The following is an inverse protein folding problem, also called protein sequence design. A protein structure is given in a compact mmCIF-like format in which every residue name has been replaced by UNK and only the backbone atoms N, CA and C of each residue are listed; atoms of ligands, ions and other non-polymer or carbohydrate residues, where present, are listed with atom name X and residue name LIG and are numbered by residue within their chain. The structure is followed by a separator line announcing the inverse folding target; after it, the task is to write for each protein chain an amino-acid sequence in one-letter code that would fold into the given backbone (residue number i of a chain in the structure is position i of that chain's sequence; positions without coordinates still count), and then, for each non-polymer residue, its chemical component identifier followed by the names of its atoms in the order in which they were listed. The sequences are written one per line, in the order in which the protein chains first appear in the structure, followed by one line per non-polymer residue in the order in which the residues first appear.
data_IF_088213301845
#
_entry.id   IF_088213301845
#
_cell.length_a   1.000
_cell.length_b   1.000
_cell.length_c   1.000
_cell.angle_alpha   90.00
_cell.angle_beta   90.00
_cell.angle_gamma   90.00
#
_symmetry.space_group_name_H-M   'P 1'
#
loop_
_entity.id
_entity.type
_entity.pdbx_description
1 polymer ?
#
# COMPACT_ATOMS: atom_id res chain seq x y z
N UNK A 1 18.71 -11.22 7.19
CA UNK A 1 18.45 -10.24 6.29
C UNK A 1 17.41 -9.45 6.49
N UNK A 2 17.35 -8.20 6.15
CA UNK A 2 16.84 -6.54 5.94
C UNK A 2 16.25 -7.12 4.63
N UNK A 3 15.10 -7.29 3.82
CA UNK A 3 15.28 -7.39 2.57
C UNK A 3 14.44 -5.53 2.58
N UNK A 4 15.24 -4.90 1.26
CA UNK A 4 14.82 -3.66 1.59
C UNK A 4 13.73 -3.51 0.37
N UNK A 5 12.94 -2.44 1.30
CA UNK A 5 11.41 -2.40 0.17
C UNK A 5 12.13 -1.34 -0.60
N UNK A 6 11.52 -1.75 -2.22
CA UNK A 6 11.53 -0.43 -3.02
C UNK A 6 11.28 1.04 -2.42
N UNK A 7 12.17 2.28 -3.42
CA UNK A 7 11.57 3.79 -2.49
C UNK A 7 10.28 3.99 -2.41
N UNK A 8 9.12 3.95 -3.83
CA UNK A 8 8.06 4.18 -4.00
C UNK A 8 6.92 3.82 -2.22
N UNK A 9 7.59 2.13 -2.44
CA UNK A 9 7.11 1.66 -1.05
C UNK A 9 7.15 2.03 0.33
N UNK A 10 8.84 1.84 0.58
CA UNK A 10 9.06 2.44 1.88
C UNK A 10 8.58 3.49 1.60
N UNK A 11 8.44 4.93 1.19
CA UNK A 11 7.81 6.54 1.24
C UNK A 11 6.21 6.02 1.42
N UNK A 12 5.68 5.09 0.98
CA UNK A 12 3.91 5.21 1.23
C UNK A 12 3.85 4.14 2.67
N UNK A 13 4.84 3.08 3.06
CA UNK A 13 4.46 2.60 4.28
C UNK A 13 5.32 3.49 5.64
N UNK A 14 6.09 4.78 5.09
CA UNK A 14 6.03 5.91 6.16
C UNK A 14 5.20 6.43 6.73
N UNK A 15 4.59 6.80 5.36
CA UNK A 15 3.31 7.83 5.57
C UNK A 15 2.20 7.11 6.39
N UNK A 16 1.76 5.79 5.76
CA UNK A 16 1.30 5.07 7.01
C UNK A 16 1.15 4.76 8.33
N UNK A 17 2.28 5.12 8.58
CA UNK A 17 3.04 5.21 9.71
C UNK A 17 2.87 6.16 10.95
N UNK A 18 2.82 7.48 9.79
CA UNK A 18 2.80 8.83 10.26
C UNK A 18 1.32 9.40 10.69
N UNK A 19 0.29 9.14 10.02
CA UNK A 19 -0.79 10.10 9.97
C UNK A 19 -1.52 8.80 11.05
N UNK A 20 -2.90 9.85 11.56
CA UNK A 20 -3.72 9.06 12.25
C UNK A 20 -5.32 9.21 12.06
N UNK A 21 -5.55 7.69 11.12
CA UNK A 21 -7.10 7.20 11.03
C UNK A 21 -7.75 8.42 9.91
N UNK A 22 -7.94 7.20 8.80
CA UNK A 22 -9.50 7.92 7.72
C UNK A 22 -8.81 7.71 6.43
N UNK A 23 -7.95 8.39 5.41
CA UNK A 23 -7.54 8.09 4.45
C UNK A 23 -6.56 6.90 4.09
N UNK A 24 -5.90 6.70 5.20
CA UNK A 24 -4.44 5.49 5.28
C UNK A 24 -5.85 4.19 4.82
N UNK A 25 -6.77 4.27 4.68
CA UNK A 25 -7.66 2.84 4.77
C UNK A 25 -7.35 2.51 2.90
N UNK A 26 -7.48 3.48 1.96
CA UNK A 26 -7.03 3.34 0.89
C UNK A 26 -5.59 3.41 0.69
N UNK A 27 -5.07 3.84 0.86
CA UNK A 27 -3.17 3.63 0.60
C UNK A 27 -3.34 2.11 0.90
N UNK A 28 -3.41 1.74 1.84
CA UNK A 28 -3.47 0.61 2.36
C UNK A 28 -4.15 -0.46 1.60
N UNK A 29 -5.38 -0.39 1.03
CA UNK A 29 -5.88 -0.93 -0.23
C UNK A 29 -5.40 -1.24 -1.44
N UNK A 30 -4.45 -0.13 -2.04
CA UNK A 30 -4.00 -0.35 -3.23
C UNK A 30 -2.80 -0.70 -2.84
N UNK A 31 -1.59 -0.77 -2.24
CA UNK A 31 -0.53 -1.73 -1.52
C UNK A 31 -0.94 -2.82 -1.35
N UNK A 32 -1.92 -2.96 -0.66
CA UNK A 32 -2.60 -4.96 -0.93
C UNK A 32 -2.65 -5.61 -1.60
N UNK A 33 -3.45 -4.38 -2.95
CA UNK A 33 -3.86 -5.22 -4.02
C UNK A 33 -2.75 -5.34 -5.51
N UNK A 34 -1.26 -4.46 -4.96
CA UNK A 34 -0.43 -4.87 -5.49
C UNK A 34 0.22 -6.10 -5.33
N UNK A 35 0.52 -6.36 -4.01
CA UNK A 35 1.33 -7.53 -3.28
C UNK A 35 0.67 -8.73 -3.14
N UNK A 36 -0.79 -8.51 -3.34
CA UNK A 36 -1.41 -9.85 -2.89
C UNK A 36 -2.62 -9.97 -4.34
N UNK A 37 -2.25 -11.02 -4.99
CA UNK A 37 -3.08 -11.33 -6.12
C UNK A 37 -4.68 -11.34 -6.03
N UNK A 38 -5.35 -11.70 -4.63
CA UNK A 38 -6.61 -11.88 -4.54
C UNK A 38 -7.44 -10.59 -3.99
N UNK A 39 -6.64 -9.61 -3.71
CA UNK A 39 -6.88 -8.04 -3.50
C UNK A 39 -7.01 -7.13 -4.54
N UNK A 40 -8.25 -6.77 -4.96
CA UNK A 40 -8.57 -5.75 -6.01
C UNK A 40 -8.94 -4.47 -5.49
N UNK A 41 -7.94 -3.67 -5.29
CA UNK A 41 -8.51 -2.32 -5.51
C UNK A 41 -9.04 -1.27 -6.58
N UNK A 42 -10.08 -0.29 -6.45
CA UNK A 42 -10.71 0.06 -6.99
C UNK A 42 -10.13 1.20 -7.49
N UNK A 43 -10.03 1.66 -8.59
CA UNK A 43 -9.32 2.63 -9.05
C UNK A 43 -9.83 3.47 -8.69
N UNK A 44 -11.40 3.90 -8.90
CA UNK A 44 -11.98 5.12 -8.58
C UNK A 44 -11.69 5.27 -6.94
N UNK A 45 -11.49 4.34 -6.17
CA UNK A 45 -10.93 4.98 -4.91
C UNK A 45 -9.67 5.23 -4.64
N UNK A 46 -8.53 5.36 -5.68
CA UNK A 46 -7.93 6.56 -6.07
C UNK A 46 -7.96 7.69 -6.03
N UNK A 47 -8.60 8.04 -6.70
CA UNK A 47 -9.89 10.05 -6.17
C UNK A 47 -10.08 10.03 -5.51
N UNK A 48 -10.33 9.45 -4.54
CA UNK A 48 -10.63 9.65 -2.80
C UNK A 48 -9.53 10.12 -2.18
N UNK A 49 -8.07 9.74 -2.47
CA UNK A 49 -7.05 9.53 -1.78
C UNK A 49 -6.80 11.48 -2.07
N UNK A 50 -6.27 11.84 -0.77
CA UNK A 50 -5.84 13.36 -0.85
C UNK A 50 -4.56 12.84 -1.69
N UNK A 51 -3.98 14.58 -2.25
CA UNK A 51 -3.10 14.47 -3.65
C UNK A 51 -1.84 13.74 -3.24
N UNK A 52 -1.37 14.15 -1.67
CA UNK A 52 0.23 13.19 -1.23
C UNK A 52 -0.09 12.39 -1.97
N UNK A 53 -0.71 11.55 -1.01
CA UNK A 53 -0.88 9.96 -0.87
C UNK A 53 -2.06 9.46 -2.77
N UNK A 54 -1.94 10.09 -3.17
CA UNK A 54 -2.51 9.56 -4.57
C UNK A 54 -1.40 9.70 -5.42
N UNK A 55 -0.45 10.45 -5.26
CA UNK A 55 1.05 10.60 -5.71
C UNK A 55 1.93 9.45 -5.20
N UNK A 56 1.95 8.93 -4.01
CA UNK A 56 2.66 7.93 -3.92
C UNK A 56 2.35 6.49 -4.12
N UNK A 57 0.57 6.40 -4.78
CA UNK A 57 0.20 5.00 -4.78
C UNK A 57 0.26 5.40 -6.41
N UNK A 58 0.22 6.32 -6.99
CA UNK A 58 0.64 6.26 -8.40
C UNK A 58 2.28 5.75 -8.73
N UNK A 59 3.05 6.24 -8.10
CA UNK A 59 4.71 5.80 -8.43
C UNK A 59 4.48 4.08 -7.99
N UNK A 60 3.67 4.18 -6.61
CA UNK A 60 3.65 2.60 -6.29
C UNK A 60 2.95 1.42 -7.64
N UNK A 61 2.20 1.71 -7.96
CA UNK A 61 1.61 1.25 -9.19
C UNK A 61 2.54 1.39 -10.94
N UNK A 62 3.11 2.34 -10.85
CA UNK A 62 3.48 2.46 -12.16
C UNK A 62 5.10 1.51 -11.78
N UNK A 63 5.80 1.64 -10.34
CA UNK A 63 6.68 1.20 -9.87
C UNK A 63 6.60 -0.89 -10.54
N UNK A 64 5.50 -1.05 -9.60
CA UNK A 64 5.19 -2.49 -10.08
C UNK A 64 4.46 -2.68 -11.50
N UNK A 65 3.83 -2.00 -11.98
CA UNK A 65 3.68 -2.36 -13.43
C UNK A 65 5.57 -2.10 -14.86
N UNK A 66 5.99 -1.55 -13.99
CA UNK A 66 7.64 -1.39 -15.48
C UNK A 66 8.48 -2.02 -14.71
N UNK A 67 9.13 -2.40 -13.66
CA UNK A 67 10.18 -3.29 -12.80
C UNK A 67 9.28 -4.82 -12.39
N UNK A 68 8.19 -5.35 -11.68
CA UNK A 68 7.71 -5.87 -11.20
C UNK A 68 8.45 -5.88 -9.93
N UNK A 69 7.92 -6.37 -8.78
CA UNK A 69 8.31 -7.01 -6.76
C UNK A 69 8.79 -8.33 -7.42
N UNK A 70 9.91 -8.69 -6.59
CA UNK A 70 10.26 -9.73 -6.56
C UNK A 70 9.39 -10.75 -5.29
N UNK A 71 9.30 -12.01 -5.71
CA UNK A 71 8.31 -12.78 -4.10
C UNK A 71 8.91 -12.27 -2.90
N UNK A 72 9.98 -11.87 -3.05
CA UNK A 72 10.71 -11.20 -1.23
C UNK A 72 9.70 -10.25 -1.11
N UNK A 73 10.54 -8.88 -1.86
CA UNK A 73 9.70 -8.14 -1.88
C UNK A 73 8.23 -7.63 -1.65
N UNK A 74 7.35 -8.16 -2.18
CA UNK A 74 6.15 -8.43 -2.28
C UNK A 74 6.05 -9.10 -0.82
N UNK A 75 6.49 -9.95 -0.46
CA UNK A 75 6.70 -10.53 0.89
C UNK A 75 6.77 -9.42 2.02
N UNK A 76 7.46 -8.95 2.36
CA UNK A 76 8.11 -7.57 3.00
C UNK A 76 6.95 -6.26 3.03
N UNK A 77 6.70 -5.99 1.64
CA UNK A 77 5.72 -5.05 1.62
C UNK A 77 4.25 -4.87 2.13
N UNK A 78 4.38 -6.79 1.96
CA UNK A 78 2.37 -7.26 2.47
C UNK A 78 2.70 -7.28 4.25
N UNK A 79 4.10 -8.37 4.61
CA UNK A 79 4.15 -7.75 6.01
C UNK A 79 4.04 -6.53 6.64
N UNK A 80 4.55 -5.40 5.93
CA UNK A 80 4.15 -4.40 6.69
C UNK A 80 3.05 -3.68 6.50
N UNK A 81 2.42 -4.28 5.52
CA UNK A 81 0.61 -3.68 4.91
C UNK A 81 -0.46 -4.39 6.20
N UNK A 82 0.03 -5.63 6.72
CA UNK A 82 -1.20 -6.73 7.40
C UNK A 82 -1.85 -5.85 8.50
N UNK A 83 -0.82 -5.83 9.66
CA UNK A 83 -0.91 -4.49 10.69
C UNK A 83 -2.25 -3.61 10.43
N UNK A 84 -2.25 -3.15 9.44
CA UNK A 84 -3.24 -1.90 9.07
C UNK A 84 -4.06 -2.57 8.54
N UNK A 85 -3.87 -3.72 7.35
CA UNK A 85 -5.53 -4.36 6.21
C UNK A 85 -5.84 -4.63 7.99
N UNK A 86 -5.50 -5.72 8.98
CA UNK A 86 -6.22 -6.48 10.32
C UNK A 86 -7.11 -5.15 11.29
N UNK A 87 -6.42 -4.38 11.10
CA UNK A 87 -7.04 -2.67 11.61
C UNK A 87 -8.25 -2.62 11.71
N UNK A 88 -8.28 -2.55 9.89
CA UNK A 88 -9.71 -2.29 9.28
C UNK A 88 -10.50 -3.53 9.16
N UNK A 89 -10.04 -4.37 9.32
CA UNK A 89 -10.77 -5.45 9.12
C UNK A 89 -11.66 -5.67 10.47
N UNK A 90 -10.98 -5.12 11.69
CA UNK A 90 -11.54 -5.71 13.19
C UNK A 90 -12.16 -4.21 13.17
N UNK A 91 -12.82 -3.22 12.87
CA UNK A 91 -13.34 -2.21 12.64
C UNK A 91 -14.55 -2.13 11.91
N UNK A 92 -15.93 -2.61 12.35
CA UNK A 92 -16.78 -2.93 11.44
C UNK A 92 -17.39 -1.65 11.42
N UNK A 93 -17.53 -1.06 9.92
CA UNK A 93 -18.64 0.17 10.02
C UNK A 93 -19.62 -0.52 10.17
#
# INVERSE_FOLDING_TARGET
MTIQVPSPFTEAIAALNAEQVGEQLLLVDVLASIVHPDMVCSLFALRSLDAPHRELARRCIEFAFSGGLTDSESAEIYRQVAPHLAARLNFPH
#
